data_IF_862589786484
#
_entry.id   IF_862589786484
#
_cell.length_a   1.000
_cell.length_b   1.000
_cell.length_c   1.000
_cell.angle_alpha   90.00
_cell.angle_beta   90.00
_cell.angle_gamma   90.00
#
_symmetry.space_group_name_H-M   'P 1'
#
loop_
_entity.id
_entity.type
_entity.pdbx_description
1 polymer ?
#
# COMPACT_ATOMS: atom_id res chain seq x y z
N UNK A 1 10.93 -0.78 -14.58
CA UNK A 1 11.93 -1.28 -13.89
C UNK A 1 12.87 0.37 -13.83
N UNK A 2 13.19 0.96 -12.42
CA UNK A 2 13.80 1.79 -12.50
C UNK A 2 15.85 1.05 -12.44
N UNK A 3 16.68 1.62 -13.16
CA UNK A 3 18.37 1.08 -12.98
C UNK A 3 17.67 -0.46 -12.54
N UNK A 4 17.56 -1.55 -13.08
CA UNK A 4 16.65 -2.99 -13.12
C UNK A 4 16.15 -3.05 -11.56
N UNK A 5 15.33 -2.55 -11.09
CA UNK A 5 14.85 -3.05 -9.60
C UNK A 5 13.56 -3.67 -10.21
N UNK A 6 12.86 -4.64 -9.30
CA UNK A 6 12.05 -5.26 -9.79
C UNK A 6 10.87 -4.98 -8.85
N UNK A 7 9.35 -4.68 -9.10
CA UNK A 7 8.36 -4.57 -8.27
C UNK A 7 8.37 -6.08 -7.49
N UNK A 8 8.07 -5.95 -6.23
CA UNK A 8 7.84 -7.09 -5.26
C UNK A 8 7.29 -7.95 -5.74
N UNK A 9 7.12 -9.37 -5.22
CA UNK A 9 6.05 -10.61 -5.85
C UNK A 9 4.67 -9.82 -4.64
N UNK A 10 4.65 -9.33 -3.52
CA UNK A 10 3.21 -8.70 -2.75
C UNK A 10 2.58 -7.54 -3.67
N UNK A 11 3.09 -6.89 -4.38
CA UNK A 11 2.86 -5.67 -5.64
C UNK A 11 2.35 -6.49 -6.61
N UNK A 12 3.09 -7.31 -6.99
CA UNK A 12 2.46 -8.19 -8.48
C UNK A 12 0.97 -9.12 -7.97
N UNK A 13 1.27 -9.67 -7.22
CA UNK A 13 0.25 -10.66 -6.51
C UNK A 13 -1.13 -9.48 -6.37
N UNK A 14 -0.35 -8.49 -5.64
CA UNK A 14 -1.79 -7.38 -5.35
C UNK A 14 -2.51 -6.94 -6.35
N UNK A 15 -1.95 -6.30 -7.66
CA UNK A 15 -1.91 -6.37 -8.72
C UNK A 15 -3.28 -6.89 -9.95
N UNK A 16 -2.60 -8.25 -9.82
CA UNK A 16 -3.14 -9.45 -10.49
C UNK A 16 -4.64 -9.81 -10.06
N UNK A 17 -4.79 -9.53 -9.02
CA UNK A 17 -6.28 -9.47 -8.21
C UNK A 17 -7.52 -8.85 -8.74
N UNK A 18 -6.99 -7.35 -9.21
CA UNK A 18 -7.77 -6.70 -9.64
C UNK A 18 -8.24 -6.80 -11.54
N UNK A 19 -6.94 -7.29 -12.27
CA UNK A 19 -7.26 -7.66 -13.65
C UNK A 19 -8.90 -8.44 -13.50
N UNK A 20 -9.28 -8.45 -15.24
CA UNK A 20 -10.67 -9.06 -15.22
C UNK A 20 -11.03 -10.44 -14.40
N UNK A 21 -9.84 -11.70 -14.59
CA UNK A 21 -9.91 -12.61 -14.27
C UNK A 21 -9.71 -12.80 -12.63
N UNK A 22 -9.43 -11.40 -12.19
CA UNK A 22 -8.91 -11.88 -10.88
C UNK A 22 -9.21 -11.90 -9.93
N UNK A 23 -9.30 -12.21 -8.20
CA UNK A 23 -10.24 -12.09 -7.59
C UNK A 23 -11.42 -10.98 -7.19
N UNK A 24 -10.84 -9.54 -7.01
CA UNK A 24 -10.68 -8.71 -6.94
C UNK A 24 -12.24 -7.84 -7.77
N UNK A 25 -11.79 -8.05 -9.14
CA UNK A 25 -12.76 -7.90 -10.04
C UNK A 25 -13.90 -8.41 -10.30
N UNK A 26 -13.83 -10.05 -9.53
CA UNK A 26 -14.96 -10.93 -9.58
C UNK A 26 -15.71 -10.63 -8.52
N UNK A 27 -15.36 -10.60 -7.07
CA UNK A 27 -15.46 -10.25 -5.78
C UNK A 27 -15.56 -8.84 -5.08
N UNK A 28 -15.76 -7.82 -5.55
CA UNK A 28 -15.67 -6.60 -5.25
C UNK A 28 -15.18 -6.56 -3.68
N UNK A 29 -14.00 -6.53 -3.62
CA UNK A 29 -13.55 -6.43 -1.92
C UNK A 29 -14.37 -5.28 -0.79
N UNK A 30 -14.38 -5.68 0.61
CA UNK A 30 -15.09 -4.46 0.83
C UNK A 30 -13.65 -3.20 0.72
N UNK A 31 -13.56 -2.64 0.87
CA UNK A 31 -12.36 -1.41 0.65
C UNK A 31 -11.54 -0.98 2.12
N UNK A 32 -12.31 -0.91 3.01
CA UNK A 32 -12.20 -0.59 4.36
C UNK A 32 -11.41 -1.99 4.87
N UNK A 33 -11.93 -2.97 4.73
CA UNK A 33 -11.29 -4.50 5.02
C UNK A 33 -10.27 -4.40 4.39
N UNK A 34 -9.71 -4.41 3.11
CA UNK A 34 -8.32 -4.33 2.38
C UNK A 34 -7.66 -3.52 2.85
N UNK A 35 -7.97 -2.63 3.32
CA UNK A 35 -6.67 -1.26 3.61
C UNK A 35 -6.71 -2.14 5.11
N UNK A 36 -7.49 -2.23 6.31
CA UNK A 36 -7.33 -3.01 7.44
C UNK A 36 -6.41 -4.14 7.07
N UNK A 37 -6.58 -4.88 5.97
CA UNK A 37 -5.22 -6.20 6.27
C UNK A 37 -3.93 -5.59 5.46
N UNK A 38 -4.05 -4.86 5.01
CA UNK A 38 -2.95 -4.07 4.32
C UNK A 38 -1.96 -3.30 5.48
N UNK A 39 -3.12 -3.00 6.76
CA UNK A 39 -2.05 -2.30 7.88
C UNK A 39 -1.84 -3.46 9.07
N UNK A 40 -2.19 -5.10 8.56
CA UNK A 40 -1.62 -5.85 9.76
C UNK A 40 -2.75 -6.13 10.97
N UNK A 41 -3.94 -5.60 10.68
CA UNK A 41 -4.82 -5.48 11.76
C UNK A 41 -5.86 -6.75 11.36
N UNK A 42 -6.10 -7.22 10.01
CA UNK A 42 -7.14 -8.71 9.86
C UNK A 42 -5.99 -9.63 8.84
N UNK A 43 -6.02 -10.46 9.69
CA UNK A 43 -5.17 -11.96 8.58
C UNK A 43 -5.49 -11.77 7.38
N UNK A 44 -4.73 -11.80 6.04
CA UNK A 44 -5.07 -11.85 4.46
C UNK A 44 -6.05 -12.79 4.06
N UNK A 45 -5.33 -14.21 4.84
CA UNK A 45 -5.62 -15.63 4.74
C UNK A 45 -7.91 -15.49 5.03
N UNK A 46 -7.63 -14.66 6.36
CA UNK A 46 -9.11 -14.56 7.17
C UNK A 46 -10.37 -13.80 5.77
N UNK A 47 -9.58 -12.76 5.28
CA UNK A 47 -9.91 -11.56 4.70
C UNK A 47 -9.92 -12.20 3.44
N UNK A 48 -9.67 -12.83 2.59
CA UNK A 48 -10.02 -13.81 1.47
C UNK A 48 -10.98 -14.91 1.66
N UNK A 49 -11.29 -15.47 2.71
CA UNK A 49 -11.82 -16.26 3.40
C UNK A 49 -13.18 -15.72 3.42
N UNK A 50 -13.16 -14.85 3.65
CA UNK A 50 -14.20 -14.14 4.16
C UNK A 50 -15.18 -13.23 3.16
N UNK A 51 -14.21 -12.63 2.21
CA UNK A 51 -14.80 -12.43 1.02
C UNK A 51 -15.23 -13.44 0.40
N UNK A 52 -14.72 -14.49 0.17
CA UNK A 52 -15.18 -15.83 -1.02
C UNK A 52 -16.59 -16.51 -0.19
N UNK A 53 -16.68 -16.68 1.15
CA UNK A 53 -17.77 -17.43 1.55
C UNK A 53 -19.13 -15.99 2.34
N UNK A 54 -18.72 -15.13 1.83
CA UNK A 54 -19.61 -13.98 2.79
C UNK A 54 -19.59 -13.66 3.99
N UNK A 55 -18.63 -14.40 4.78
CA UNK A 55 -18.67 -14.11 6.08
C UNK A 55 -17.64 -12.86 6.44
N UNK A 56 -18.60 -11.84 7.77
CA UNK A 56 -17.41 -10.64 8.14
C UNK A 56 -16.26 -10.92 8.95
N UNK A 57 -15.22 -10.83 8.70
CA UNK A 57 -13.73 -11.28 10.08
C UNK A 57 -14.83 -10.57 11.41
N UNK A 58 -13.99 -11.11 12.23
CA UNK A 58 -14.06 -10.60 13.58
C UNK A 58 -13.05 -9.49 14.03
N UNK A 59 -13.33 -8.31 14.43
CA UNK A 59 -12.61 -6.93 14.57
C UNK A 59 -12.35 -6.43 16.03
N UNK A 60 -11.11 -6.53 16.59
CA UNK A 60 -10.76 -5.56 17.73
C UNK A 60 -12.07 -4.17 18.19
N UNK A 61 -11.77 -3.62 18.63
CA UNK A 61 -12.32 -2.59 18.65
C UNK A 61 -11.73 -1.45 18.23
N UNK A 62 -9.95 -1.68 18.27
CA UNK A 62 -9.63 -0.90 17.75
C UNK A 62 -9.37 -0.90 16.02
N UNK A 63 -9.79 -2.02 15.55
CA UNK A 63 -9.73 -1.87 14.40
C UNK A 63 -11.16 -1.86 13.43
N UNK A 64 -12.33 -2.26 14.75
CA UNK A 64 -13.46 -1.57 14.35
C UNK A 64 -13.55 -0.11 13.98
N UNK A 65 -12.79 0.88 14.63
CA UNK A 65 -12.99 2.35 14.59
C UNK A 65 -12.10 2.78 13.63
N UNK A 66 -10.98 1.71 13.28
CA UNK A 66 -10.44 2.04 11.82
C UNK A 66 -11.19 1.51 10.53
N UNK A 67 -11.90 0.84 10.34
CA UNK A 67 -12.79 0.72 9.62
C UNK A 67 -14.15 1.47 9.33
N UNK A 68 -14.36 2.08 10.45
CA UNK A 68 -15.77 3.26 10.63
C UNK A 68 -14.93 4.14 9.85
N UNK A 69 -13.87 4.63 10.02
CA UNK A 69 -12.97 5.60 9.40
C UNK A 69 -12.80 5.29 7.96
N UNK A 70 -12.19 4.33 7.49
CA UNK A 70 -12.25 3.87 6.32
C UNK A 70 -13.59 3.75 5.63
N UNK A 71 -14.79 3.36 6.00
CA UNK A 71 -15.65 3.08 5.15
C UNK A 71 -16.60 4.34 5.12
N UNK A 72 -16.61 5.22 6.25
CA UNK A 72 -17.63 6.61 5.85
C UNK A 72 -17.28 7.16 4.74
N UNK A 73 -15.85 7.00 3.95
CA UNK A 73 -16.30 8.24 2.62
C UNK A 73 -16.83 7.28 1.11
N UNK A 74 -16.53 5.98 1.71
CA UNK A 74 -17.38 5.18 0.84
C UNK A 74 -18.56 4.78 0.84
N UNK A 75 -19.00 4.61 1.93
CA UNK A 75 -20.48 4.19 2.27
C UNK A 75 -21.65 4.90 1.65
N UNK A 76 -22.01 3.67 0.73
CA UNK A 76 -23.55 4.20 -0.31
C UNK A 76 -23.08 4.73 -1.57
N UNK A 77 -21.81 4.09 -1.97
CA UNK A 77 -21.49 4.43 -3.06
C UNK A 77 -22.20 3.64 -4.71
N UNK A 78 -22.36 4.12 -5.68
CA UNK A 78 -23.24 3.19 -6.51
C UNK A 78 -22.13 2.20 -6.88
N UNK A 79 -22.18 1.19 -7.97
CA UNK A 79 -21.02 0.02 -8.44
C UNK A 79 -20.17 1.16 -8.71
N UNK A 80 -20.39 2.15 -9.37
CA UNK A 80 -19.96 3.07 -10.53
C UNK A 80 -18.35 3.88 -9.75
N UNK A 81 -18.98 4.01 -8.34
CA UNK A 81 -17.75 4.41 -7.60
C UNK A 81 -16.57 3.55 -7.12
N UNK A 82 -16.90 2.07 -7.13
CA UNK A 82 -15.71 1.56 -7.56
C UNK A 82 -15.03 1.46 -8.35
N UNK A 83 -15.05 1.67 -9.37
CA UNK A 83 -14.27 1.93 -10.27
C UNK A 83 -12.76 2.84 -10.27
N UNK A 84 -12.54 3.72 -9.56
CA UNK A 84 -12.00 4.48 -9.10
C UNK A 84 -10.63 3.48 -8.16
N UNK A 85 -11.22 2.95 -7.45
CA UNK A 85 -10.34 2.10 -6.34
C UNK A 85 -10.04 0.57 -7.52
N UNK A 86 -10.58 0.30 -8.73
CA UNK A 86 -10.21 -0.58 -9.51
C UNK A 86 -9.02 -0.32 -10.15
N UNK A 87 -9.57 1.00 -10.99
CA UNK A 87 -8.64 2.04 -11.85
C UNK A 87 -6.94 2.22 -11.34
N UNK A 88 -6.96 2.78 -9.97
CA UNK A 88 -5.95 2.49 -8.99
C UNK A 88 -4.61 1.71 -9.62
N UNK A 89 -4.76 0.69 -9.06
CA UNK A 89 -4.01 -0.65 -9.32
C UNK A 89 -3.82 -1.15 -10.37
N UNK A 90 -4.77 -1.38 -11.49
CA UNK A 90 -4.43 -1.46 -12.96
C UNK A 90 -3.51 -0.24 -13.70
N UNK A 91 -3.64 0.95 -13.00
CA UNK A 91 -2.72 1.96 -13.51
C UNK A 91 -1.21 1.53 -13.17
N UNK A 92 -0.62 0.51 -12.35
CA UNK A 92 0.61 0.68 -12.19
C UNK A 92 1.67 0.03 -13.35
N UNK A 93 2.28 0.77 -14.14
CA UNK A 93 3.49 -0.05 -15.12
C UNK A 93 4.07 -1.35 -14.89
N UNK A 94 3.51 -2.10 -14.43
CA UNK A 94 4.78 -3.35 -13.93
C UNK A 94 5.29 -3.92 -14.83
N UNK A 95 4.82 -4.10 -16.08
CA UNK A 95 5.68 -4.79 -16.91
C UNK A 95 5.87 -4.13 -18.19
N UNK A 96 5.20 -3.37 -18.40
CA UNK A 96 5.61 -1.94 -19.72
C UNK A 96 5.25 -0.76 -19.57
N UNK A 97 5.89 -0.01 -20.42
CA UNK A 97 5.56 2.03 -20.55
C UNK A 97 4.63 1.78 -21.31
N UNK A 98 3.65 1.20 -21.86
CA UNK A 98 2.19 1.44 -23.20
C UNK A 98 1.15 1.70 -21.72
N UNK A 99 1.18 1.43 -20.89
CA UNK A 99 0.05 1.99 -20.09
C UNK A 99 0.06 2.93 -19.65
N UNK A 100 0.57 3.81 -20.40
CA UNK A 100 0.72 5.32 -20.25
C UNK A 100 1.15 6.13 -19.06
N UNK A 101 1.29 5.71 -17.97
CA UNK A 101 2.27 6.43 -17.30
C UNK A 101 3.42 6.31 -16.78
N UNK A 102 4.54 5.08 -17.97
CA UNK A 102 5.65 4.87 -17.40
C UNK A 102 6.47 6.33 -17.76
N UNK A 103 6.77 7.11 -18.46
CA UNK A 103 7.09 8.37 -19.04
C UNK A 103 6.93 8.82 -18.05
N UNK A 104 5.86 9.52 -17.10
CA UNK A 104 5.97 10.23 -16.21
C UNK A 104 6.61 9.55 -15.01
N UNK A 105 6.36 8.70 -14.60
CA UNK A 105 6.98 7.71 -13.52
C UNK A 105 8.72 8.35 -13.46
N UNK A 106 9.30 7.65 -14.91
CA UNK A 106 10.67 8.23 -14.92
C UNK A 106 11.27 9.95 -15.17
N UNK A 107 10.25 10.41 -15.40
CA UNK A 107 10.38 11.75 -15.27
C UNK A 107 10.61 12.14 -13.57
N UNK A 108 9.56 11.90 -13.07
CA UNK A 108 9.17 11.83 -11.43
C UNK A 108 10.74 11.42 -10.78
N UNK A 109 10.75 10.10 -10.87
CA UNK A 109 12.06 9.06 -10.40
C UNK A 109 13.07 9.77 -10.39
N UNK A 110 13.92 10.97 -11.90
CA UNK A 110 14.90 11.48 -12.08
C UNK A 110 14.67 12.79 -11.54
N UNK A 111 13.54 12.86 -11.32
CA UNK A 111 13.37 14.41 -10.54
C UNK A 111 13.09 13.95 -8.41
N UNK A 112 13.43 12.74 -8.56
CA UNK A 112 13.48 12.62 -6.99
C UNK A 112 14.93 12.35 -6.20
N UNK A 113 15.74 11.95 -7.33
CA UNK A 113 17.03 11.68 -7.42
C UNK A 113 17.73 12.72 -7.62
N UNK A 114 17.44 14.25 -8.32
CA UNK A 114 18.14 15.24 -8.52
C UNK A 114 17.38 15.96 -6.99
N UNK A 115 16.76 15.30 -6.22
CA UNK A 115 16.61 16.34 -4.51
C UNK A 115 17.12 16.47 -3.57
N UNK A 116 17.68 17.71 -3.76
CA UNK A 116 19.01 18.22 -2.97
C UNK A 116 18.83 18.23 -1.40
N UNK A 117 17.47 17.84 -1.09
CA UNK A 117 17.04 18.08 0.72
C UNK A 117 16.90 16.55 1.55
N UNK A 118 17.25 17.20 2.85
CA UNK A 118 17.17 15.91 3.60
C UNK A 118 15.57 15.01 2.92
N UNK A 119 15.97 13.95 3.44
CA UNK A 119 14.96 13.01 3.46
C UNK A 119 14.96 11.88 4.65
N UNK A 120 13.94 11.61 5.37
CA UNK A 120 13.97 10.69 6.40
C UNK A 120 12.97 9.06 5.59
N UNK A 121 13.61 8.02 5.37
CA UNK A 121 12.73 7.12 5.06
C UNK A 121 12.10 6.50 6.41
N UNK A 122 11.03 6.22 6.77
CA UNK A 122 10.16 5.63 8.01
C UNK A 122 9.41 4.58 7.19
N UNK A 123 9.71 2.70 7.88
CA UNK A 123 9.46 2.18 7.06
C UNK A 123 8.96 0.80 8.33
N UNK A 124 7.55 0.59 7.80
CA UNK A 124 6.93 -0.66 8.19
C UNK A 124 8.13 -1.79 8.06
N UNK A 125 8.50 -2.96 8.46
CA UNK A 125 9.79 -3.78 8.55
C UNK A 125 8.63 -5.06 7.96
N UNK A 126 7.37 -5.25 8.26
CA UNK A 126 6.25 -6.15 7.71
C UNK A 126 5.24 -5.76 6.94
N UNK A 127 5.67 -4.69 5.92
CA UNK A 127 5.56 -4.41 4.53
C UNK A 127 5.68 -5.10 3.22
N UNK A 128 5.01 -6.18 3.15
CA UNK A 128 4.77 -7.00 2.18
C UNK A 128 4.58 -6.76 0.77
N UNK A 129 3.90 -5.62 0.72
CA UNK A 129 3.95 -4.69 -0.58
C UNK A 129 4.88 -3.51 -1.09
N UNK A 130 5.67 -2.89 -0.23
CA UNK A 130 6.88 -2.22 -0.34
C UNK A 130 7.74 -2.80 0.78
N UNK A 131 8.90 -3.46 0.28
CA UNK A 131 9.44 -4.44 1.25
C UNK A 131 10.32 -3.39 1.63
N UNK A 132 10.78 -3.79 3.09
CA UNK A 132 11.52 -3.36 3.62
C UNK A 132 13.30 -2.94 2.58
N UNK A 133 13.80 -3.87 1.94
CA UNK A 133 15.25 -3.53 0.69
C UNK A 133 14.52 -2.36 -0.31
N UNK A 134 13.57 -2.69 -0.33
CA UNK A 134 12.84 -1.22 -1.25
C UNK A 134 13.13 -0.26 -0.44
N UNK A 135 12.42 0.09 0.76
CA UNK A 135 12.92 1.45 1.40
C UNK A 135 14.49 1.49 1.52
N UNK A 136 15.22 0.59 1.94
CA UNK A 136 16.62 1.01 1.58
C UNK A 136 17.35 1.07 0.77
N UNK A 137 17.05 0.48 -0.46
CA UNK A 137 17.13 0.88 -1.61
C UNK A 137 16.96 2.63 -2.07
N UNK A 138 15.69 3.76 -2.29
CA UNK A 138 15.50 4.58 -2.01
C UNK A 138 15.96 5.26 -0.61
N UNK A 139 16.34 5.09 0.36
CA UNK A 139 17.03 5.06 1.07
C UNK A 139 18.69 5.62 0.98
N UNK A 140 19.24 5.22 0.20
CA UNK A 140 20.34 4.94 -0.30
C UNK A 140 20.36 5.69 -1.16
N UNK A 141 19.73 5.90 -2.41
CA UNK A 141 19.93 6.50 -3.71
C UNK A 141 19.53 7.78 -3.58
N UNK A 142 18.93 8.56 -2.54
CA UNK A 142 18.62 9.95 -1.83
C UNK A 142 19.43 10.50 -1.13
N UNK A 143 20.42 9.68 -0.32
CA UNK A 143 21.53 9.75 0.41
C UNK A 143 19.96 10.29 1.46
N UNK A 144 19.30 9.52 2.41
CA UNK A 144 18.18 9.88 3.08
C UNK A 144 18.57 8.80 4.21
N UNK A 145 18.03 8.90 5.53
CA UNK A 145 17.86 8.23 6.38
C UNK A 145 16.99 6.72 6.50
N UNK A 146 17.33 6.22 7.23
CA UNK A 146 16.19 5.11 7.10
C UNK A 146 15.98 4.17 8.51
N UNK A 147 14.92 4.39 8.97
CA UNK A 147 14.41 4.55 10.18
C UNK A 147 13.43 3.40 10.07
N UNK A 148 13.39 1.45 10.43
CA UNK A 148 12.64 1.07 10.64
C UNK A 148 11.77 0.86 11.64
N UNK A 149 10.27 0.68 11.48
CA UNK A 149 9.50 0.52 12.35
C UNK A 149 9.44 -0.95 12.55
N UNK A 150 9.56 -1.67 13.45
CA UNK A 150 9.10 -3.34 13.64
C UNK A 150 7.81 -3.36 14.29
N UNK A 151 7.08 -4.63 13.47
CA UNK A 151 5.78 -5.17 13.95
C UNK A 151 4.60 -3.96 13.00
N UNK A 152 5.33 -3.12 12.46
CA UNK A 152 4.41 -2.41 11.41
C UNK A 152 4.37 -2.83 9.92
N UNK A 153 2.98 -2.89 9.36
CA UNK A 153 3.57 -2.90 8.07
C UNK A 153 3.20 -1.73 7.26
N UNK A 154 2.29 -2.20 5.99
CA UNK A 154 1.99 -1.01 5.01
C UNK A 154 1.55 0.59 5.61
N UNK A 155 0.69 0.26 6.05
CA UNK A 155 0.04 1.48 6.77
C UNK A 155 0.61 1.97 8.17
N UNK A 156 2.01 2.05 8.07
CA UNK A 156 2.25 2.29 9.97
C UNK A 156 1.45 3.39 10.44
N UNK A 157 1.59 4.43 9.71
CA UNK A 157 1.00 5.38 10.80
C UNK A 157 -0.21 5.24 11.16
N UNK A 158 -0.69 4.04 10.83
CA UNK A 158 -2.15 3.79 11.82
C UNK A 158 -2.29 2.82 12.86
N UNK A 159 -1.13 1.95 12.92
CA UNK A 159 -0.68 1.25 13.70
C UNK A 159 0.60 1.73 14.60
N UNK A 160 1.17 2.57 14.15
CA UNK A 160 2.51 2.60 14.94
C UNK A 160 2.98 4.23 14.99
N UNK A 161 1.52 5.28 15.00
CA UNK A 161 1.79 6.83 15.11
C UNK A 161 2.60 7.09 16.24
N UNK A 162 3.24 6.75 17.04
CA UNK A 162 3.50 7.70 17.80
C UNK A 162 5.25 7.60 17.68
N UNK A 163 6.04 6.63 17.31
CA UNK A 163 6.59 6.05 16.66
C UNK A 163 7.25 6.37 15.47
N UNK A 164 6.09 6.84 14.89
CA UNK A 164 6.43 7.64 13.54
C UNK A 164 6.65 9.24 13.51
N UNK A 165 5.62 9.84 14.59
CA UNK A 165 5.85 11.24 15.14
C UNK A 165 7.37 11.55 15.87
N UNK A 166 7.61 10.24 16.30
CA UNK A 166 8.66 10.43 17.41
C UNK A 166 10.35 10.59 16.23
N UNK A 167 9.49 9.42 15.61
CA UNK A 167 11.01 9.80 14.17
C UNK A 167 11.14 11.46 13.36
N UNK A 168 9.86 11.96 13.23
CA UNK A 168 9.79 13.06 12.43
C UNK A 168 10.55 14.33 13.41
N UNK A 169 10.01 14.25 14.89
CA UNK A 169 10.51 15.01 15.61
C UNK A 169 12.02 15.27 16.16
N UNK A 170 12.74 14.01 16.24
CA UNK A 170 14.15 14.03 15.99
C UNK A 170 15.06 13.87 15.01
N UNK A 171 14.36 13.83 13.71
CA UNK A 171 14.82 14.51 12.29
C UNK A 171 14.42 15.43 11.73
N UNK A 172 13.80 16.58 12.32
CA UNK A 172 13.40 17.51 12.20
C UNK A 172 14.18 19.19 12.49
#
# INVERSE_FOLDING_TARGET
HHDGYEYSEGIRRWNANWHDDGLFAREKPDIALLLLTSAGLIDRNQFIQGMVKGEEPELSEAAKKMYDGYHAPIKGLPDEGFNGFRRFPLSIPLDSYENGHGAAQELHYRSLLAWNKKVDFIWGIEDDVFTTDWGKEWSSKMNGTFTPITGAGHFLQNTHANEVVTCILENS
#
